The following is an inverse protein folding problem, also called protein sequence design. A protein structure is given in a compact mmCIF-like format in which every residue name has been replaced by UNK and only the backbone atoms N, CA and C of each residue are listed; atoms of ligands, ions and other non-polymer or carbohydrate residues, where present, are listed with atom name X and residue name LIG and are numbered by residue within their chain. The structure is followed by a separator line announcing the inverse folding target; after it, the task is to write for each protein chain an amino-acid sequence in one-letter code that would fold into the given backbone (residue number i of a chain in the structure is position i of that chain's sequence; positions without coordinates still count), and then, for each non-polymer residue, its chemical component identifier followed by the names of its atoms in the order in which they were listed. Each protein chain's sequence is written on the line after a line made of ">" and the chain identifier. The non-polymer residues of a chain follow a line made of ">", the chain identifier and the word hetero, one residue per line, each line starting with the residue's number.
data_IF_297360835120
#
_entry.id   IF_297360835120
#
_cell.length_a   1.000
_cell.length_b   1.000
_cell.length_c   1.000
_cell.angle_alpha   90.00
_cell.angle_beta   90.00
_cell.angle_gamma   90.00
#
_symmetry.space_group_name_H-M   'P 1'
#
loop_
_entity.id
_entity.type
_entity.pdbx_description
1 polymer ?
#
# COMPACT_ATOMS: atom_id res chain seq x y z
N UNK A 1 -98.56 -17.66 27.79
CA UNK A 1 -97.05 -17.45 27.80
C UNK A 1 -96.59 -15.97 27.23
N UNK A 2 -96.21 -15.32 28.06
CA UNK A 2 -95.92 -13.56 27.08
C UNK A 2 -94.31 -14.12 26.95
N UNK A 3 -93.50 -14.25 25.63
CA UNK A 3 -92.05 -14.14 25.73
C UNK A 3 -91.66 -12.78 25.43
N UNK A 4 -90.71 -12.62 26.54
CA UNK A 4 -89.85 -11.27 27.01
C UNK A 4 -89.00 -10.77 26.01
N UNK A 5 -89.15 -10.12 25.17
CA UNK A 5 -88.03 -9.60 24.22
C UNK A 5 -86.88 -9.54 24.97
N UNK A 6 -85.66 -10.05 24.79
CA UNK A 6 -84.06 -9.67 24.82
C UNK A 6 -84.57 -8.15 24.37
N UNK A 7 -84.00 -7.39 25.40
CA UNK A 7 -83.74 -5.93 24.93
C UNK A 7 -82.33 -5.32 24.21
N UNK A 8 -82.33 -4.38 23.53
CA UNK A 8 -81.42 -4.07 22.18
C UNK A 8 -80.28 -3.49 23.05
N UNK A 9 -80.23 -3.53 24.40
CA UNK A 9 -78.76 -2.95 25.33
C UNK A 9 -77.99 -3.45 25.22
N UNK A 10 -77.93 -5.23 25.13
CA UNK A 10 -76.98 -5.79 25.17
C UNK A 10 -75.74 -5.41 23.76
N UNK A 11 -76.70 -5.28 23.04
CA UNK A 11 -75.81 -5.10 21.30
C UNK A 11 -75.02 -3.84 21.77
N UNK A 12 -75.45 -2.95 22.03
CA UNK A 12 -74.37 -1.51 22.28
C UNK A 12 -73.52 -1.92 22.92
N UNK A 13 -73.78 -2.59 24.05
CA UNK A 13 -72.65 -2.62 24.95
C UNK A 13 -71.33 -4.05 24.64
N UNK A 14 -71.57 -4.78 23.42
CA UNK A 14 -70.81 -5.73 23.13
C UNK A 14 -70.58 -5.07 21.98
N UNK A 15 -71.18 -4.13 21.19
CA UNK A 15 -70.30 -3.09 20.58
C UNK A 15 -69.20 -2.33 20.88
N UNK A 16 -69.49 -2.05 22.31
CA UNK A 16 -68.81 -0.33 22.81
C UNK A 16 -67.43 -1.67 23.74
N UNK A 17 -67.95 -2.83 24.32
CA UNK A 17 -66.57 -3.92 24.86
C UNK A 17 -65.72 -4.28 23.34
N UNK A 18 -66.16 -4.68 22.41
CA UNK A 18 -65.65 -4.74 20.77
C UNK A 18 -64.28 -3.34 20.76
N UNK A 19 -64.86 -2.36 20.38
CA UNK A 19 -63.97 -1.13 20.65
C UNK A 19 -62.76 -0.77 21.41
N UNK A 20 -63.40 -0.95 22.47
CA UNK A 20 -62.25 -0.82 23.79
C UNK A 20 -61.65 -2.16 23.70
N UNK A 21 -61.22 -3.18 23.08
CA UNK A 21 -60.71 -3.92 23.17
C UNK A 21 -59.87 -4.02 22.14
N UNK A 22 -60.49 -3.22 20.80
CA UNK A 22 -59.50 -2.71 19.46
C UNK A 22 -58.57 -1.93 19.97
N UNK A 23 -59.28 -0.74 20.45
CA UNK A 23 -58.63 0.32 21.22
C UNK A 23 -57.19 -0.09 22.00
N UNK A 24 -57.54 -0.99 23.09
CA UNK A 24 -56.49 -1.59 23.82
C UNK A 24 -55.24 -2.25 22.96
N UNK A 25 -55.83 -3.00 21.74
CA UNK A 25 -54.59 -4.11 21.59
C UNK A 25 -53.84 -2.80 20.72
N UNK A 26 -55.00 -2.17 19.60
CA UNK A 26 -53.94 -0.59 19.72
C UNK A 26 -52.83 -0.11 20.19
N UNK A 27 -53.46 0.29 21.29
CA UNK A 27 -52.09 0.70 22.35
C UNK A 27 -51.07 -0.61 22.36
N UNK A 28 -51.97 -1.39 22.54
CA UNK A 28 -50.04 -2.55 22.80
C UNK A 28 -49.53 -2.15 21.49
N UNK A 29 -49.54 -2.50 20.27
CA UNK A 29 -49.05 -2.62 19.18
C UNK A 29 -48.15 -1.05 19.03
N UNK A 30 -49.39 -0.09 19.30
CA UNK A 30 -48.24 1.07 19.70
C UNK A 30 -47.09 1.44 19.96
N UNK A 31 -46.94 0.63 21.73
CA UNK A 31 -46.33 0.86 22.71
C UNK A 31 -44.66 -0.41 21.61
N UNK A 32 -45.67 -1.40 21.44
CA UNK A 32 -44.57 -2.16 20.70
C UNK A 32 -43.59 -1.70 19.79
N UNK A 33 -44.30 -0.69 18.82
CA UNK A 33 -43.22 -0.09 17.58
C UNK A 33 -42.67 0.82 18.13
N UNK A 34 -42.94 1.62 19.55
CA UNK A 34 -42.11 2.84 19.81
C UNK A 34 -41.08 1.72 20.44
N UNK A 35 -41.10 1.17 21.03
CA UNK A 35 -39.81 0.02 21.81
C UNK A 35 -39.00 -0.07 20.59
N UNK A 36 -39.51 -0.65 19.71
CA UNK A 36 -38.82 -1.28 18.54
C UNK A 36 -38.17 -0.28 17.71
N UNK A 37 -38.70 1.16 17.49
CA UNK A 37 -38.30 2.58 17.20
C UNK A 37 -36.93 3.04 17.88
N UNK A 38 -37.32 3.08 19.21
CA UNK A 38 -36.50 3.03 20.17
C UNK A 38 -35.08 2.17 19.83
N UNK A 39 -35.17 0.79 19.77
CA UNK A 39 -33.99 0.24 19.44
C UNK A 39 -33.08 0.19 18.61
N UNK A 40 -33.96 0.61 17.21
CA UNK A 40 -33.25 1.04 15.90
C UNK A 40 -32.38 2.10 15.86
N UNK A 41 -32.67 3.43 16.73
CA UNK A 41 -32.03 4.16 16.71
C UNK A 41 -30.97 4.78 17.67
N UNK A 42 -31.39 3.72 18.72
CA UNK A 42 -29.76 3.23 19.34
C UNK A 42 -28.83 2.58 18.78
N UNK A 43 -29.52 1.81 18.24
CA UNK A 43 -28.54 0.61 16.66
C UNK A 43 -27.95 2.00 15.57
N UNK A 44 -28.67 2.97 15.43
CA UNK A 44 -28.34 3.64 13.90
C UNK A 44 -27.02 4.47 14.88
N UNK A 45 -27.21 4.99 16.11
CA UNK A 45 -26.28 5.92 16.50
C UNK A 45 -25.23 5.12 17.29
N UNK A 46 -25.43 3.75 17.46
CA UNK A 46 -23.89 2.82 17.57
C UNK A 46 -22.95 3.28 16.46
N UNK A 47 -24.08 2.64 15.36
CA UNK A 47 -23.26 2.43 13.98
C UNK A 47 -22.61 3.62 13.50
N UNK A 48 -23.47 4.62 13.58
CA UNK A 48 -23.14 6.16 13.21
C UNK A 48 -21.31 6.46 14.26
N UNK A 49 -21.40 6.01 15.42
CA UNK A 49 -19.89 6.60 16.51
C UNK A 49 -19.11 5.54 15.67
N UNK A 50 -19.39 4.05 15.59
CA UNK A 50 -18.49 3.05 14.46
C UNK A 50 -17.66 3.75 13.50
N UNK A 51 -18.53 3.61 12.62
CA UNK A 51 -18.50 4.23 11.00
C UNK A 51 -17.27 5.71 11.33
N UNK A 52 -17.60 6.66 12.09
CA UNK A 52 -16.68 7.63 12.55
C UNK A 52 -15.52 7.47 12.93
N UNK A 53 -15.48 6.66 14.00
CA UNK A 53 -14.35 6.62 14.39
C UNK A 53 -13.44 5.47 13.71
N UNK A 54 -13.78 4.26 12.80
CA UNK A 54 -13.28 4.25 11.75
C UNK A 54 -12.68 4.84 10.74
N UNK A 55 -13.44 5.91 10.33
CA UNK A 55 -13.17 6.89 9.11
C UNK A 55 -12.04 7.36 9.76
N UNK A 56 -12.09 7.84 11.44
CA UNK A 56 -10.44 8.64 11.69
C UNK A 56 -9.66 7.85 12.04
N UNK A 57 -9.35 6.16 12.10
CA UNK A 57 -8.42 5.32 12.35
C UNK A 57 -8.35 5.63 10.58
N UNK A 58 -8.81 5.13 9.43
CA UNK A 58 -7.91 5.22 8.21
C UNK A 58 -7.68 6.28 8.02
N UNK A 59 -8.33 7.16 8.30
CA UNK A 59 -7.38 8.63 7.69
C UNK A 59 -6.12 8.63 8.50
N UNK A 60 -5.36 8.32 9.85
CA UNK A 60 -4.37 8.46 10.26
C UNK A 60 -4.12 7.08 9.95
N UNK A 61 -4.27 6.12 9.52
CA UNK A 61 -3.34 4.72 8.91
C UNK A 61 -2.64 5.26 7.23
N UNK A 62 -3.62 6.29 6.78
CA UNK A 62 -3.50 6.88 5.07
C UNK A 62 -2.54 7.60 5.82
N UNK A 63 -2.65 8.33 6.48
CA UNK A 63 -1.42 9.65 6.48
C UNK A 63 0.29 8.63 6.96
N UNK A 64 0.18 8.01 7.59
CA UNK A 64 0.94 7.37 8.13
C UNK A 64 1.85 6.50 6.64
N UNK A 65 1.09 5.49 5.73
CA UNK A 65 1.37 5.26 4.54
C UNK A 65 1.92 6.13 4.03
N UNK A 66 0.96 7.38 3.40
CA UNK A 66 1.71 8.55 2.66
C UNK A 66 3.16 8.55 2.79
N UNK A 67 2.67 8.74 4.57
CA UNK A 67 4.45 9.10 4.96
C UNK A 67 5.58 8.00 4.72
N UNK A 68 5.23 7.02 5.13
CA UNK A 68 6.29 5.69 4.77
C UNK A 68 6.67 6.11 3.35
N UNK A 69 5.67 5.78 2.23
CA UNK A 69 6.13 6.01 1.04
C UNK A 69 7.00 7.80 0.30
N UNK A 70 6.72 8.22 0.83
CA UNK A 70 7.82 9.81 1.23
C UNK A 70 9.27 9.07 1.40
N UNK A 71 9.42 8.87 2.61
CA UNK A 71 10.63 7.86 3.36
C UNK A 71 11.26 6.68 2.16
N UNK A 72 10.57 6.15 1.96
CA UNK A 72 10.83 4.95 0.74
C UNK A 72 11.40 6.07 -0.49
N UNK A 73 10.88 6.57 -1.16
CA UNK A 73 11.18 7.80 -2.44
C UNK A 73 12.30 8.08 -2.16
N UNK A 74 12.87 9.10 -0.77
CA UNK A 74 14.09 9.55 -0.79
C UNK A 74 14.67 8.42 -0.43
N UNK A 75 15.08 7.17 0.22
CA UNK A 75 16.34 6.00 0.52
C UNK A 75 15.89 5.73 -1.23
N UNK A 76 15.17 5.62 -2.18
CA UNK A 76 15.41 5.34 -3.49
C UNK A 76 16.23 6.28 -3.98
N UNK A 77 15.87 7.38 -3.98
CA UNK A 77 16.54 8.90 -4.37
C UNK A 77 18.45 8.26 -3.61
N UNK A 78 18.63 8.70 -2.52
CA UNK A 78 19.69 8.20 -2.02
C UNK A 78 20.67 7.32 -2.86
N UNK A 79 19.83 5.93 -2.71
CA UNK A 79 20.32 5.12 -3.94
C UNK A 79 20.90 5.23 -5.06
N UNK A 80 20.02 5.67 -5.64
CA UNK A 80 20.70 6.32 -7.43
C UNK A 80 21.43 6.80 -7.32
N UNK A 81 21.69 8.22 -6.55
CA UNK A 81 23.00 8.78 -6.01
C UNK A 81 24.13 8.01 -5.71
N UNK A 82 24.22 7.20 -4.70
CA UNK A 82 24.91 6.80 -4.50
C UNK A 82 26.05 5.23 -5.62
N UNK A 83 24.89 4.96 -6.63
CA UNK A 83 25.13 3.77 -7.60
C UNK A 83 25.71 4.99 -8.82
N UNK A 84 25.32 6.27 -8.92
CA UNK A 84 25.52 7.10 -9.59
C UNK A 84 27.16 7.54 -9.45
N UNK A 85 27.26 7.69 -8.20
CA UNK A 85 28.45 7.99 -7.33
C UNK A 85 29.78 6.87 -7.81
N UNK A 86 29.53 5.05 -7.58
CA UNK A 86 30.10 4.23 -7.94
C UNK A 86 30.58 4.31 -9.02
N UNK A 87 29.76 4.27 -10.12
CA UNK A 87 29.51 4.09 -11.71
C UNK A 87 30.74 5.37 -12.30
N UNK A 88 30.69 6.22 -11.52
CA UNK A 88 31.58 7.14 -11.82
C UNK A 88 33.25 7.05 -11.47
N UNK A 89 33.08 6.10 -10.39
CA UNK A 89 34.49 5.74 -9.77
C UNK A 89 35.38 4.34 -10.10
N UNK A 90 34.32 3.50 -10.48
CA UNK A 90 34.10 2.32 -11.73
C UNK A 90 34.98 3.15 -13.20
N UNK A 91 34.29 4.24 -13.70
CA UNK A 91 35.23 4.56 -14.84
C UNK A 91 36.34 5.30 -14.67
N UNK A 92 36.49 5.79 -13.47
CA UNK A 92 37.68 6.43 -13.36
C UNK A 92 39.07 5.43 -13.38
N UNK A 93 38.74 4.06 -12.61
CA UNK A 93 39.83 3.01 -12.88
C UNK A 93 40.04 2.69 -13.90
N UNK A 94 41.50 2.46 -14.38
CA UNK A 94 41.83 2.03 -15.23
C UNK A 94 41.51 0.29 -15.76
N UNK A 95 41.43 0.53 -17.09
CA UNK A 95 40.83 -0.91 -17.45
C UNK A 95 41.81 -1.81 -17.72
N UNK A 96 41.32 -3.50 -17.56
CA UNK A 96 42.40 -4.27 -18.07
C UNK A 96 43.43 -3.94 -19.14
N UNK A 97 42.97 -2.88 -19.90
CA UNK A 97 43.35 -2.72 -21.86
C UNK A 97 44.35 -2.14 -21.08
N UNK A 98 44.13 -0.87 -20.43
CA UNK A 98 45.08 0.40 -20.18
C UNK A 98 46.19 -0.34 -19.01
N UNK A 99 45.95 -1.24 -18.33
CA UNK A 99 47.31 -1.80 -17.54
C UNK A 99 47.93 -2.87 -18.36
N UNK A 100 47.23 -3.23 -19.65
CA UNK A 100 48.60 -4.24 -20.44
C UNK A 100 49.07 -3.29 -21.34
N UNK A 101 48.45 -1.97 -21.69
CA UNK A 101 49.36 -1.33 -22.90
C UNK A 101 50.59 -0.22 -22.07
N UNK A 102 49.96 -0.22 -20.64
CA UNK A 102 51.10 -0.09 -19.91
C UNK A 102 52.19 -1.07 -19.93
N UNK A 103 52.18 -2.56 -19.74
CA UNK A 103 52.89 -3.38 -19.47
C UNK A 103 53.52 -3.42 -20.56
N UNK A 104 52.88 -3.39 -21.86
CA UNK A 104 53.79 -3.54 -23.10
C UNK A 104 54.57 -2.09 -23.81
N UNK A 105 54.30 -0.96 -23.16
CA UNK A 105 54.80 0.18 -23.11
C UNK A 105 56.32 -0.19 -22.36
N UNK A 106 56.15 -0.24 -21.05
CA UNK A 106 57.39 -0.81 -20.62
C UNK A 106 58.00 -2.02 -20.79
N UNK A 107 57.56 -2.80 -21.14
CA UNK A 107 58.64 -4.17 -22.36
C UNK A 107 59.41 -3.55 -23.29
N UNK A 108 58.90 -2.43 -24.04
CA UNK A 108 59.63 -2.02 -24.81
C UNK A 108 60.05 -0.67 -24.24
N UNK A 109 60.52 -0.51 -23.29
CA UNK A 109 61.16 0.64 -22.68
C UNK A 109 62.08 0.18 -21.74
N UNK A 110 62.14 -1.00 -21.38
CA UNK A 110 63.06 -1.87 -20.38
C UNK A 110 64.27 -2.11 -21.09
N UNK A 111 65.50 -1.49 -20.86
CA UNK A 111 66.68 -1.57 -21.50
C UNK A 111 67.02 -2.97 -20.80
N UNK A 112 66.90 -3.74 -20.18
CA UNK A 112 67.67 -5.06 -19.31
C UNK A 112 66.74 -5.92 -20.45
N UNK A 113 65.68 -5.77 -21.21
CA UNK A 113 65.42 -6.75 -22.47
C UNK A 113 65.09 -6.34 -23.71
N UNK A 114 65.36 -5.11 -24.06
CA UNK A 114 66.10 -4.13 -25.40
C UNK A 114 67.06 -4.79 -25.66
N UNK A 115 67.41 -6.04 -26.43
CA UNK A 115 68.47 -6.37 -27.01
C UNK A 115 68.55 -5.39 -28.25
N UNK A 116 68.99 -3.82 -27.77
CA UNK A 116 70.07 -3.45 -28.68
C UNK A 116 70.75 -4.06 -30.25
N UNK A 117 70.21 -4.71 -30.92
CA UNK A 117 71.14 -5.14 -32.35
C UNK A 117 71.49 -4.13 -32.65
N UNK A 118 73.15 -4.16 -32.56
CA UNK A 118 74.15 -3.27 -33.31
C UNK A 118 74.13 -3.24 -34.81
N UNK A 119 74.27 -2.36 -35.43
CA UNK A 119 74.23 -2.29 -36.90
C UNK A 119 74.86 -3.40 -37.81
N UNK A 120 76.13 -3.62 -37.01
CA UNK A 120 76.97 -4.98 -37.43
C UNK A 120 76.23 -6.63 -37.62
N UNK A 121 75.42 -6.39 -36.24
CA UNK A 121 74.35 -7.73 -35.75
C UNK A 121 73.56 -7.93 -36.91
N UNK A 122 72.72 -7.10 -37.33
CA UNK A 122 71.87 -7.17 -38.41
C UNK A 122 71.78 -7.00 -39.61
N UNK A 123 73.55 -6.72 -39.97
CA UNK A 123 74.10 -7.29 -41.20
C UNK A 123 74.07 -8.85 -41.12
N UNK A 124 74.98 -9.13 -40.27
CA UNK A 124 74.96 -10.74 -39.80
C UNK A 124 73.52 -11.19 -40.42
N UNK A 125 72.96 -11.51 -39.80
CA UNK A 125 71.49 -12.16 -39.66
C UNK A 125 70.79 -12.16 -41.85
N UNK A 126 71.01 -10.95 -42.11
CA UNK A 126 70.56 -10.67 -43.24
C UNK A 126 71.81 -11.41 -43.89
N UNK A 127 73.18 -11.98 -44.31
CA UNK A 127 73.63 -12.64 -44.97
C UNK A 127 73.19 -13.99 -44.62
N UNK A 128 72.91 -14.18 -43.90
CA UNK A 128 72.81 -15.90 -43.11
C UNK A 128 71.24 -16.62 -43.44
N UNK A 129 70.47 -15.59 -43.77
CA UNK A 129 68.75 -16.00 -44.50
C UNK A 129 68.98 -15.08 -45.58
N UNK A 130 70.38 -15.35 -46.68
CA UNK A 130 70.41 -15.70 -48.09
C UNK A 130 71.58 -16.71 -48.34
#
# INVERSE_FOLDING_TARGET
>A
MVVFGKQPEDRTSQIVNELVRGMNDGTRRMRFIEERMKAVEMRLSTLERTVQSDVEKFEKENKEVAKRMEDVEKAVHELQKTIKAILKEIKAFATKSDINELKELIEIYNPLRSSFVTREEVERIIREMK
#
